data_IF_663562303751
#
_entry.id   IF_663562303751
#
_cell.length_a   1.000
_cell.length_b   1.000
_cell.length_c   1.000
_cell.angle_alpha   90.00
_cell.angle_beta   90.00
_cell.angle_gamma   90.00
#
_symmetry.space_group_name_H-M   'P 1'
#
loop_
_entity.id
_entity.type
_entity.pdbx_description
1 polymer ?
#
# COMPACT_ATOMS: atom_id res chain seq x y z
N UNK A 1 -25.39 50.24 -2.02
CA UNK A 1 -23.79 50.26 -1.51
C UNK A 1 -22.99 49.39 -1.43
N UNK A 2 -22.47 48.65 -2.46
CA UNK A 2 -21.94 46.98 -2.58
C UNK A 2 -20.53 46.84 -1.98
N UNK A 3 -20.44 46.20 -0.88
CA UNK A 3 -19.38 45.94 -0.23
C UNK A 3 -18.66 45.39 -1.28
N UNK A 4 -17.52 46.01 -2.12
CA UNK A 4 -16.45 44.42 -2.66
C UNK A 4 -15.48 43.62 -1.90
N UNK A 5 -15.66 42.75 -1.26
CA UNK A 5 -15.10 41.39 -0.91
C UNK A 5 -13.84 41.91 -1.15
N UNK A 6 -12.94 42.68 0.00
CA UNK A 6 -11.34 42.49 -0.48
C UNK A 6 -10.99 40.87 0.19
N UNK A 7 -11.03 39.53 -0.95
CA UNK A 7 -10.61 38.42 -0.81
C UNK A 7 -8.99 39.17 -1.21
N UNK A 8 -8.15 38.61 0.03
CA UNK A 8 -6.67 38.60 -0.30
C UNK A 8 -6.23 37.66 -1.04
N UNK A 9 -5.42 38.23 -2.23
CA UNK A 9 -4.93 37.67 -3.09
C UNK A 9 -3.44 36.88 -2.24
N UNK A 10 -4.02 35.89 -1.50
CA UNK A 10 -2.71 34.75 -0.81
C UNK A 10 -2.21 34.14 -2.33
N UNK A 11 -0.40 34.76 -1.93
CA UNK A 11 0.28 34.40 -3.00
C UNK A 11 0.33 32.81 -3.16
N UNK A 12 -0.77 32.72 -4.82
CA UNK A 12 -0.37 31.47 -5.18
C UNK A 12 0.79 30.66 -5.71
N UNK A 13 1.81 31.02 -4.86
CA UNK A 13 2.96 29.82 -4.80
C UNK A 13 2.60 28.28 -5.15
N UNK A 14 1.30 28.16 -5.95
CA UNK A 14 0.93 26.39 -6.04
C UNK A 14 1.96 26.01 -6.47
N UNK A 15 2.87 24.87 -5.77
CA UNK A 15 3.74 24.31 -6.23
C UNK A 15 3.20 23.63 -7.85
N UNK A 16 4.08 23.45 -8.72
CA UNK A 16 3.45 23.30 -9.97
C UNK A 16 4.33 21.66 -9.73
N UNK A 17 3.28 20.82 -9.68
CA UNK A 17 3.30 19.03 -9.39
C UNK A 17 2.98 18.65 -10.22
N UNK A 18 2.89 19.06 -11.55
CA UNK A 18 2.90 18.48 -13.18
C UNK A 18 3.78 17.58 -13.16
N UNK A 19 4.85 17.46 -12.54
CA UNK A 19 5.93 16.46 -12.68
C UNK A 19 6.06 15.48 -11.92
N UNK A 20 5.12 15.77 -10.70
CA UNK A 20 5.16 14.59 -9.75
C UNK A 20 4.08 13.38 -9.69
N UNK A 21 3.26 13.52 -11.20
CA UNK A 21 2.11 12.70 -11.29
C UNK A 21 2.07 12.01 -12.96
N UNK A 22 3.41 12.53 -13.44
CA UNK A 22 3.52 11.57 -14.86
C UNK A 22 3.30 10.24 -14.46
N UNK A 23 2.63 9.95 -15.61
CA UNK A 23 2.15 8.45 -16.29
C UNK A 23 4.07 8.15 -16.49
N UNK A 24 3.59 6.74 -15.84
CA UNK A 24 5.12 6.04 -16.18
C UNK A 24 4.62 4.81 -16.90
N UNK A 25 5.81 3.98 -17.47
CA UNK A 25 5.82 2.74 -17.81
C UNK A 25 6.21 1.82 -17.65
N UNK A 26 6.27 0.15 -17.04
CA UNK A 26 7.31 -0.68 -16.78
C UNK A 26 8.84 -0.29 -18.04
N UNK A 27 9.61 -0.67 -17.20
CA UNK A 27 10.98 -1.11 -18.17
C UNK A 27 11.26 -2.45 -17.96
N UNK A 28 11.39 -3.06 -18.65
CA UNK A 28 11.75 -5.03 -18.58
C UNK A 28 13.02 -4.76 -18.35
N UNK A 29 14.07 -4.14 -18.23
CA UNK A 29 15.27 -4.45 -18.10
C UNK A 29 15.95 -3.01 -17.21
N UNK A 30 16.79 -3.62 -16.73
CA UNK A 30 17.83 -3.33 -15.74
C UNK A 30 18.38 -1.81 -16.87
N UNK A 31 18.77 -0.88 -15.82
CA UNK A 31 19.12 0.81 -16.95
C UNK A 31 20.56 1.00 -15.73
N UNK A 32 21.57 1.17 -16.44
CA UNK A 32 22.21 1.48 -16.17
C UNK A 32 21.90 3.52 -15.89
N UNK A 33 21.84 3.44 -14.32
CA UNK A 33 22.20 5.42 -13.96
C UNK A 33 23.70 5.77 -14.13
N UNK A 34 23.69 6.79 -14.65
CA UNK A 34 24.73 8.35 -14.45
C UNK A 34 24.29 8.97 -13.53
N UNK A 35 26.08 8.75 -12.45
CA UNK A 35 25.86 9.43 -11.35
C UNK A 35 26.52 10.26 -11.29
N UNK A 36 26.32 12.06 -10.39
CA UNK A 36 27.70 12.37 -10.03
C UNK A 36 28.13 12.67 -8.86
N UNK A 37 29.40 12.46 -8.40
CA UNK A 37 30.18 11.82 -6.91
C UNK A 37 31.03 10.54 -6.56
N UNK A 38 30.70 10.55 -5.23
CA UNK A 38 30.99 8.60 -5.18
C UNK A 38 29.71 8.22 -3.95
N UNK A 39 30.20 6.83 -4.75
CA UNK A 39 28.99 5.40 -3.81
C UNK A 39 30.13 5.26 -2.52
N UNK A 40 29.60 5.00 -1.78
CA UNK A 40 30.08 4.55 -0.52
C UNK A 40 30.80 3.10 -0.72
N UNK A 41 31.77 2.62 -0.81
CA UNK A 41 32.10 1.72 -1.18
C UNK A 41 31.43 0.39 -0.16
N UNK A 42 31.16 0.58 1.72
CA UNK A 42 29.99 0.17 2.13
C UNK A 42 28.59 -0.29 1.83
N UNK A 43 28.38 0.97 1.01
CA UNK A 43 26.65 0.55 0.54
C UNK A 43 26.67 -0.60 -0.59
N UNK A 44 25.86 -1.13 -0.11
CA UNK A 44 25.30 -2.64 -0.87
C UNK A 44 24.14 -3.21 -0.93
N UNK A 45 23.42 -3.26 -1.33
CA UNK A 45 22.19 -3.86 -1.14
C UNK A 45 21.11 -2.64 -2.51
N UNK A 46 19.66 -2.72 -1.99
CA UNK A 46 18.59 -2.63 -3.19
C UNK A 46 18.02 -1.64 -2.86
N UNK A 47 17.89 -0.34 -3.31
CA UNK A 47 16.40 0.32 -2.47
C UNK A 47 15.30 -0.27 -3.41
N UNK A 48 14.56 -0.41 -2.43
CA UNK A 48 12.92 -0.93 -3.07
C UNK A 48 12.19 0.51 -2.80
N UNK A 49 11.25 1.47 -3.38
CA UNK A 49 10.40 2.40 -3.32
C UNK A 49 9.21 1.82 -4.27
N UNK A 50 7.90 1.96 -3.44
CA UNK A 50 6.96 2.14 -4.05
C UNK A 50 6.09 3.60 -4.03
N UNK A 51 5.00 3.59 -5.28
CA UNK A 51 4.31 4.96 -5.45
C UNK A 51 4.10 4.69 -6.54
N UNK A 52 3.06 5.55 -7.06
CA UNK A 52 2.19 5.56 -8.18
C UNK A 52 2.63 5.92 -9.76
N UNK A 53 2.60 5.01 -10.66
CA UNK A 53 2.42 4.94 -12.09
C UNK A 53 1.74 5.57 -12.50
N UNK A 54 0.24 5.22 -12.80
CA UNK A 54 -0.99 5.41 -13.54
C UNK A 54 -2.21 6.13 -12.93
N UNK A 55 -1.99 7.42 -14.07
CA UNK A 55 -3.28 8.36 -13.22
C UNK A 55 -4.96 7.96 -14.09
N UNK A 56 -4.76 6.96 -15.14
CA UNK A 56 -5.90 6.75 -15.68
C UNK A 56 -5.48 5.45 -16.65
N UNK A 57 -6.75 4.67 -16.96
CA UNK A 57 -6.76 3.14 -17.20
C UNK A 57 -6.35 3.78 -18.94
N UNK A 58 -5.10 2.80 -19.57
CA UNK A 58 -5.06 2.72 -21.21
C UNK A 58 -5.15 4.36 -22.14
N UNK A 59 -5.07 4.98 -21.49
CA UNK A 59 -5.07 7.04 -21.68
C UNK A 59 -6.52 7.07 -21.81
N UNK A 60 -7.76 6.24 -20.83
CA UNK A 60 -9.26 6.73 -21.24
C UNK A 60 -9.06 7.91 -19.69
N UNK A 61 -9.36 9.02 -20.63
CA UNK A 61 -9.80 10.10 -19.67
C UNK A 61 -10.91 9.67 -18.21
N UNK A 62 -11.97 9.24 -18.88
CA UNK A 62 -13.00 8.76 -17.97
C UNK A 62 -12.48 7.91 -17.15
N UNK A 63 -11.49 7.10 -17.02
CA UNK A 63 -10.96 6.15 -15.70
C UNK A 63 -10.42 7.21 -15.16
N UNK A 64 -10.03 8.58 -15.22
CA UNK A 64 -9.09 9.32 -14.07
C UNK A 64 -9.51 9.28 -13.00
N UNK A 65 -8.29 8.98 -12.17
CA UNK A 65 -8.83 9.10 -10.92
C UNK A 65 -8.92 10.35 -9.92
N UNK A 66 -9.05 11.02 -8.88
CA UNK A 66 -9.25 12.39 -8.87
C UNK A 66 -8.68 12.37 -7.05
N UNK A 67 -7.91 11.03 -6.65
CA UNK A 67 -7.21 11.33 -5.12
C UNK A 67 -5.50 10.44 -5.69
N UNK A 68 -4.60 11.21 -5.02
CA UNK A 68 -3.44 11.31 -5.29
C UNK A 68 -3.46 9.32 -4.33
N UNK A 69 -4.33 9.30 -4.04
CA UNK A 69 -4.31 7.64 -3.34
C UNK A 69 -5.58 6.80 -4.36
N UNK A 70 -5.80 7.03 -5.04
CA UNK A 70 -6.94 6.47 -5.99
C UNK A 70 -5.73 6.08 -7.28
N UNK A 71 -5.30 6.58 -7.49
CA UNK A 71 -3.79 5.88 -8.91
C UNK A 71 -3.81 4.42 -8.86
N UNK A 72 -3.91 4.02 -9.67
CA UNK A 72 -3.49 2.57 -10.10
C UNK A 72 -2.06 2.26 -10.86
N UNK A 73 -1.71 0.80 -10.63
CA UNK A 73 0.03 0.94 -11.42
C UNK A 73 -0.35 0.55 -12.40
N UNK A 74 -0.85 1.18 -13.83
CA UNK A 74 -0.80 1.06 -15.10
C UNK A 74 0.81 1.15 -15.76
N UNK A 75 1.40 0.21 -15.79
CA UNK A 75 2.96 0.00 -15.64
C UNK A 75 3.63 0.23 -14.70
N UNK A 76 3.50 -0.46 -13.76
CA UNK A 76 4.26 -0.89 -12.95
C UNK A 76 4.85 -2.44 -12.18
N UNK A 77 5.89 -3.06 -11.90
CA UNK A 77 5.70 -4.23 -11.63
C UNK A 77 5.02 -5.08 -10.89
N UNK A 78 4.04 -4.66 -10.21
CA UNK A 78 3.19 -4.90 -9.48
C UNK A 78 1.71 -5.07 -10.06
N UNK A 79 1.49 -6.29 -10.51
CA UNK A 79 0.02 -6.69 -11.38
C UNK A 79 -0.72 -7.24 -10.44
N UNK A 80 -1.18 -6.68 -9.87
CA UNK A 80 -2.22 -6.76 -8.69
C UNK A 80 -3.36 -7.20 -8.99
N UNK A 81 -4.22 -7.69 -8.30
CA UNK A 81 -5.68 -8.08 -8.59
C UNK A 81 -6.78 -7.11 -9.09
N UNK A 82 -6.55 -6.06 -8.37
CA UNK A 82 -7.61 -4.96 -8.74
C UNK A 82 -6.85 -4.09 -10.17
N UNK A 83 -5.53 -4.15 -10.05
CA UNK A 83 -5.08 -3.83 -11.36
C UNK A 83 -5.00 -4.50 -12.53
N UNK A 84 -5.14 -5.97 -12.52
CA UNK A 84 -5.31 -6.89 -13.76
C UNK A 84 -6.69 -7.13 -14.18
N UNK A 85 -7.58 -7.04 -13.35
CA UNK A 85 -9.47 -6.77 -13.44
C UNK A 85 -9.50 -5.24 -14.13
N UNK A 86 -9.38 -4.18 -13.55
CA UNK A 86 -9.26 -2.64 -13.94
C UNK A 86 -8.66 -2.97 -15.98
N UNK A 87 -7.44 -3.13 -15.59
CA UNK A 87 -7.10 -3.30 -17.06
C UNK A 87 -7.57 -4.23 -17.90
N UNK A 88 -7.69 -5.60 -18.14
CA UNK A 88 -8.94 -6.71 -18.51
C UNK A 88 -10.21 -6.04 -18.66
N UNK A 89 -10.79 -5.57 -18.01
CA UNK A 89 -12.49 -5.04 -18.06
C UNK A 89 -12.60 -3.50 -18.38
N UNK A 90 -11.37 -2.63 -18.86
CA UNK A 90 -11.45 -1.65 -19.19
C UNK A 90 -12.07 -0.47 -18.51
N UNK A 91 -12.08 -0.86 -17.36
CA UNK A 91 -12.72 0.09 -16.10
C UNK A 91 -12.92 0.07 -14.90
N UNK A 92 -12.79 0.83 -13.61
CA UNK A 92 -12.52 0.75 -12.45
C UNK A 92 -13.25 -0.10 -12.19
N UNK A 93 -13.22 -1.10 -10.70
CA UNK A 93 -13.57 -2.15 -10.12
C UNK A 93 -14.90 -1.62 -9.33
N UNK A 94 -15.76 -2.53 -8.81
CA UNK A 94 -17.07 -2.57 -8.08
C UNK A 94 -16.49 -2.07 -7.00
N UNK A 95 -17.21 -0.89 -6.24
CA UNK A 95 -16.62 -0.17 -4.84
C UNK A 95 -17.03 -1.27 -3.84
N UNK A 96 -17.68 -2.40 -3.96
CA UNK A 96 -18.06 -3.26 -2.60
C UNK A 96 -17.01 -4.17 -2.89
N UNK A 97 -15.66 -4.75 -3.82
CA UNK A 97 -14.66 -4.73 -3.62
C UNK A 97 -13.53 -4.19 -2.38
N UNK A 98 -12.71 -4.43 -1.48
CA UNK A 98 -11.83 -3.68 -1.09
C UNK A 98 -10.68 -3.51 -2.13
N UNK A 99 -10.14 -2.58 -1.96
CA UNK A 99 -8.64 -2.78 -3.56
C UNK A 99 -7.75 -3.09 -2.91
N UNK A 100 -6.94 -3.71 -3.71
CA UNK A 100 -5.66 -4.54 -3.23
C UNK A 100 -4.71 -3.51 -4.11
N UNK A 101 -4.98 -2.47 -4.30
CA UNK A 101 -3.97 -1.29 -4.94
C UNK A 101 -2.40 -1.11 -4.06
N UNK A 102 -1.73 -1.34 -3.71
CA UNK A 102 -0.48 -1.74 -3.07
C UNK A 102 0.33 -0.49 -3.16
N UNK A 103 0.29 1.08 -2.94
CA UNK A 103 0.72 1.78 -3.79
C UNK A 103 1.20 2.75 -2.67
N UNK A 104 0.67 2.12 -1.80
CA UNK A 104 1.59 3.15 -0.45
C UNK A 104 2.97 2.69 0.29
N UNK A 105 3.09 1.43 0.63
CA UNK A 105 4.99 1.23 0.71
C UNK A 105 5.36 0.04 0.48
N UNK A 106 6.19 -0.10 0.62
CA UNK A 106 7.31 -1.61 0.36
C UNK A 106 7.94 -2.05 1.78
N UNK A 107 7.90 -3.29 1.97
CA UNK A 107 8.85 -3.46 2.85
C UNK A 107 9.34 -5.01 2.66
N UNK A 108 10.51 -4.87 3.43
CA UNK A 108 11.42 -6.73 3.02
C UNK A 108 11.04 -7.54 4.58
N UNK A 109 10.53 -8.22 4.32
CA UNK A 109 10.19 -9.29 5.49
C UNK A 109 11.00 -10.81 4.58
N UNK A 110 11.69 -11.36 5.73
CA UNK A 110 11.81 -12.92 5.58
C UNK A 110 12.34 -12.98 3.42
N UNK A 111 12.80 -12.21 3.25
CA UNK A 111 13.41 -11.92 2.13
C UNK A 111 12.28 -12.26 0.78
N UNK A 112 11.28 -11.63 1.49
CA UNK A 112 9.74 -11.49 0.57
C UNK A 112 9.57 -9.92 0.44
N UNK A 113 9.15 -9.63 -0.45
CA UNK A 113 8.76 -7.86 -0.41
C UNK A 113 7.43 -7.94 -0.80
N UNK A 114 7.42 -7.60 0.67
CA UNK A 114 5.60 -6.64 0.75
C UNK A 114 5.08 -5.53 0.39
N UNK A 115 4.37 -5.69 -1.18
CA UNK A 115 3.76 -4.08 -1.25
C UNK A 115 2.01 -4.58 -0.71
N UNK A 116 2.20 -3.11 0.14
CA UNK A 116 1.52 -2.76 0.85
C UNK A 116 -0.02 -1.60 0.91
N UNK A 117 -1.07 -1.85 0.94
CA UNK A 117 -1.74 -0.42 0.88
C UNK A 117 -2.53 -0.56 2.40
N UNK A 118 -3.87 0.40 2.81
CA UNK A 118 -4.54 0.78 3.94
C UNK A 118 -5.42 -0.02 4.19
N UNK A 119 -5.65 -1.08 3.16
CA UNK A 119 -6.34 -2.45 3.31
C UNK A 119 -5.89 -3.72 3.93
N UNK A 120 -7.04 -4.72 4.35
CA UNK A 120 -6.27 -5.92 4.74
C UNK A 120 -5.75 -6.85 3.70
N UNK A 121 -5.57 -6.26 2.28
CA UNK A 121 -5.25 -7.10 1.25
C UNK A 121 -3.69 -6.49 0.89
N UNK A 122 -2.66 -7.11 0.52
CA UNK A 122 -1.35 -7.01 -0.12
C UNK A 122 -0.65 -8.02 -0.91
N UNK A 123 0.16 -7.44 -1.44
CA UNK A 123 1.21 -8.44 -2.65
C UNK A 123 2.39 -8.34 -2.27
N UNK A 124 2.50 -9.79 -2.66
CA UNK A 124 3.81 -10.55 -2.24
C UNK A 124 4.35 -10.38 -3.38
N UNK A 125 6.17 -9.64 -3.80
CA UNK A 125 6.70 -9.94 -4.90
C UNK A 125 7.74 -10.51 -4.67
N UNK A 126 8.77 -11.45 -5.48
CA UNK A 126 10.06 -11.45 -5.71
C UNK A 126 10.81 -10.41 -5.38
N UNK A 127 12.09 -9.82 -4.87
CA UNK A 127 12.88 -9.12 -4.36
C UNK A 127 13.62 -8.80 -5.59
N UNK A 128 13.91 -9.72 -6.11
CA UNK A 128 14.98 -9.83 -7.48
C UNK A 128 14.11 -9.49 -9.04
N UNK A 129 13.15 -10.08 -8.91
CA UNK A 129 12.73 -10.07 -10.54
C UNK A 129 11.17 -8.93 -10.29
N UNK A 130 11.02 -8.93 -8.80
CA UNK A 130 9.75 -7.87 -9.02
C UNK A 130 8.33 -8.07 -9.36
N UNK A 131 8.42 -9.79 -9.53
CA UNK A 131 7.00 -10.50 -10.06
C UNK A 131 6.04 -10.28 -9.16
N UNK A 132 4.58 -10.26 -8.98
CA UNK A 132 3.83 -10.70 -8.44
C UNK A 132 3.77 -12.35 -8.06
N UNK A 133 4.13 -12.69 -6.94
CA UNK A 133 4.27 -14.00 -6.71
C UNK A 133 2.95 -14.35 -5.85
N UNK A 134 1.97 -13.13 -6.02
CA UNK A 134 0.74 -13.59 -4.93
C UNK A 134 0.11 -12.51 -4.25
N UNK A 135 -1.21 -12.64 -3.07
CA UNK A 135 -1.80 -11.74 -2.58
C UNK A 135 -1.39 -12.13 -0.84
N UNK A 136 -1.20 -10.92 -0.39
CA UNK A 136 -1.07 -11.29 0.97
C UNK A 136 -2.25 -11.92 2.02
N UNK A 137 -3.44 -11.76 1.71
CA UNK A 137 -4.25 -12.82 1.99
C UNK A 137 -3.99 -14.02 2.21
N UNK A 138 -3.16 -14.75 1.71
CA UNK A 138 -3.01 -16.17 2.16
C UNK A 138 -2.14 -16.02 2.83
N UNK A 139 -1.42 -15.19 3.94
CA UNK A 139 -0.60 -14.97 5.05
C UNK A 139 -1.31 -15.92 6.24
N UNK A 140 -0.36 -16.70 7.23
CA UNK A 140 -1.44 -17.01 8.37
C UNK A 140 -2.55 -16.26 8.97
N UNK A 141 -2.00 -14.95 8.93
CA UNK A 141 -2.95 -13.78 9.78
C UNK A 141 -3.65 -13.53 9.34
N UNK A 142 -4.13 -13.54 7.96
CA UNK A 142 -5.75 -12.99 7.10
C UNK A 142 -6.53 -14.28 7.80
N UNK A 143 -6.07 -15.64 7.67
CA UNK A 143 -6.86 -16.47 7.75
C UNK A 143 -7.24 -16.95 9.29
N UNK A 144 -6.46 -16.72 10.03
CA UNK A 144 -6.41 -17.03 11.51
C UNK A 144 -7.54 -15.87 12.31
N UNK A 145 -8.26 -14.74 11.96
CA UNK A 145 -8.82 -13.92 12.04
C UNK A 145 -9.91 -14.08 11.19
N UNK A 146 -11.39 -14.05 10.82
CA UNK A 146 -12.99 -13.78 9.70
C UNK A 146 -12.70 -12.70 8.99
N UNK A 147 -12.12 -13.01 8.01
CA UNK A 147 -12.18 -11.24 7.33
C UNK A 147 -13.66 -10.85 7.41
N UNK A 148 -14.51 -11.04 7.93
CA UNK A 148 -15.64 -9.91 8.56
C UNK A 148 -15.04 -9.44 9.58
N UNK A 149 -13.76 -9.06 9.88
CA UNK A 149 -13.64 -8.61 11.06
C UNK A 149 -13.01 -7.41 11.43
N UNK A 150 -12.05 -7.17 9.83
CA UNK A 150 -11.57 -5.87 9.97
C UNK A 150 -11.58 -5.50 8.02
N UNK A 151 -11.74 -4.17 8.66
CA UNK A 151 -11.96 -3.28 7.22
C UNK A 151 -11.06 -2.30 6.96
N UNK A 152 -9.64 -2.03 7.83
CA UNK A 152 -9.04 -1.33 7.23
C UNK A 152 -7.14 -2.11 7.95
N UNK A 153 -6.27 -1.85 7.80
CA UNK A 153 -4.76 -1.85 8.40
C UNK A 153 -3.86 -0.66 7.84
N UNK A 154 -2.86 -0.54 8.76
CA UNK A 154 -2.07 0.27 8.33
C UNK A 154 -1.06 -0.54 6.97
N UNK A 155 -0.19 0.10 6.13
CA UNK A 155 0.66 0.53 5.68
C UNK A 155 1.91 -0.02 6.16
N UNK A 156 2.09 0.77 7.15
CA UNK A 156 3.57 0.75 7.99
C UNK A 156 3.46 -0.32 9.51
N UNK A 157 3.97 -1.35 8.86
CA UNK A 157 4.52 -2.50 9.73
C UNK A 157 6.05 -1.95 10.27
N UNK A 158 5.74 -2.28 11.76
CA UNK A 158 7.55 -2.27 12.10
C UNK A 158 7.82 -4.07 12.06
N UNK A 159 9.02 -4.07 11.82
CA UNK A 159 9.76 -5.19 12.68
C UNK A 159 10.79 -4.75 13.58
N UNK A 160 10.62 -6.02 14.50
CA UNK A 160 11.48 -5.72 15.95
C UNK A 160 12.54 -7.25 15.76
N UNK A 161 13.84 -6.83 15.65
CA UNK A 161 14.75 -7.60 15.58
C UNK A 161 15.34 -8.70 16.69
N UNK A 162 15.48 -7.36 17.37
CA UNK A 162 15.33 -8.54 18.86
C UNK A 162 14.84 -9.66 19.42
N UNK A 163 13.29 -9.40 18.28
CA UNK A 163 11.93 -10.37 19.21
C UNK A 163 11.99 -11.58 18.01
N UNK A 164 12.48 -10.78 16.76
CA UNK A 164 11.92 -11.32 15.56
C UNK A 164 10.47 -11.43 15.24
N UNK A 165 9.93 -10.41 15.09
CA UNK A 165 8.60 -10.01 15.21
C UNK A 165 7.69 -9.02 14.43
N UNK A 166 7.26 -9.22 13.91
CA UNK A 166 6.48 -7.96 12.80
C UNK A 166 5.44 -7.49 13.95
N UNK A 167 5.37 -6.12 13.89
CA UNK A 167 4.17 -5.55 14.43
C UNK A 167 3.21 -4.46 13.64
N UNK A 168 1.98 -4.61 13.44
CA UNK A 168 0.95 -4.17 12.80
C UNK A 168 -0.03 -3.78 13.31
N UNK A 169 -1.22 -3.17 12.72
CA UNK A 169 -2.31 -2.63 13.42
C UNK A 169 -3.01 -2.89 12.23
N UNK A 170 -4.63 -3.37 12.73
CA UNK A 170 -5.92 -3.48 12.17
C UNK A 170 -7.31 -2.76 12.53
N UNK A 171 -7.71 -2.03 11.96
CA UNK A 171 -9.08 -1.62 12.63
C UNK A 171 -10.43 -2.31 12.13
N UNK A 172 -11.35 -2.32 12.76
CA UNK A 172 -12.77 -2.63 12.53
C UNK A 172 -13.56 -1.27 12.68
N UNK A 173 -13.92 -1.13 11.47
CA UNK A 173 -14.97 0.31 11.50
C UNK A 173 -16.25 -0.36 11.09
N UNK A 174 -17.35 -0.71 12.10
CA UNK A 174 -18.70 -0.37 11.87
C UNK A 174 -20.02 0.35 12.78
N UNK A 175 -21.25 0.34 11.94
CA UNK A 175 -22.18 0.91 12.79
C UNK A 175 -22.29 1.10 13.96
N UNK A 176 -21.84 0.26 14.96
CA UNK A 176 -21.86 -0.54 16.18
C UNK A 176 -21.00 0.07 16.99
N UNK A 177 -19.24 0.27 16.37
CA UNK A 177 -18.61 0.68 17.08
C UNK A 177 -16.84 0.45 16.05
N UNK A 178 -16.01 1.55 17.04
CA UNK A 178 -14.96 1.12 16.23
C UNK A 178 -13.87 0.17 16.92
N UNK A 179 -12.97 -0.57 16.41
CA UNK A 179 -11.68 -1.54 16.96
C UNK A 179 -10.48 -1.48 16.77
N UNK A 180 -9.54 -1.22 17.64
CA UNK A 180 -8.07 -1.16 16.64
C UNK A 180 -7.54 -2.41 17.63
N UNK A 181 -7.18 -2.96 16.94
CA UNK A 181 -5.93 -4.18 17.22
C UNK A 181 -4.73 -4.03 16.50
N UNK A 182 -3.91 -4.67 17.66
CA UNK A 182 -2.11 -4.70 17.47
C UNK A 182 -2.09 -6.27 17.18
N UNK A 183 -1.29 -6.37 16.15
CA UNK A 183 -0.88 -7.58 15.71
C UNK A 183 0.44 -7.58 15.99
N UNK A 184 0.98 -9.28 16.18
CA UNK A 184 2.21 -9.64 16.38
C UNK A 184 2.38 -10.60 15.84
N UNK A 185 3.38 -11.12 14.94
CA UNK A 185 3.68 -12.20 13.69
C UNK A 185 5.35 -12.15 13.96
N UNK A 186 5.65 -13.77 14.56
CA UNK A 186 6.45 -14.05 14.66
C UNK A 186 7.38 -14.31 13.61
N UNK A 187 8.16 -13.85 13.02
CA UNK A 187 9.56 -14.65 11.79
C UNK A 187 9.19 -15.91 11.37
N UNK A 188 8.86 -16.99 12.42
CA UNK A 188 9.13 -18.13 12.19
C UNK A 188 7.62 -18.80 11.44
N UNK A 189 6.43 -17.86 12.15
CA UNK A 189 5.36 -18.15 10.97
C UNK A 189 5.42 -18.20 9.36
N UNK A 190 6.36 -17.25 9.09
CA UNK A 190 6.41 -17.58 7.75
C UNK A 190 7.05 -18.83 6.95
N UNK A 191 7.07 -19.88 7.31
CA UNK A 191 7.55 -20.83 7.31
C UNK A 191 6.96 -22.32 7.40
N UNK A 192 6.09 -21.69 8.33
CA UNK A 192 5.13 -22.94 8.35
C UNK A 192 3.93 -22.38 8.37
N UNK A 193 3.26 -23.58 7.57
CA UNK A 193 1.33 -23.11 8.01
C UNK A 193 0.62 -23.13 8.69
N UNK A 194 1.37 -22.64 10.28
CA UNK A 194 0.83 -22.31 10.86
C UNK A 194 -0.15 -21.17 11.61
N UNK A 195 -0.75 -20.71 12.09
CA UNK A 195 -1.30 -19.51 12.26
C UNK A 195 -0.17 -18.99 13.45
N UNK A 196 -0.18 -17.67 13.68
CA UNK A 196 0.84 -16.99 14.48
C UNK A 196 0.04 -16.83 15.79
N UNK A 197 0.01 -16.45 16.83
CA UNK A 197 -0.66 -16.08 17.83
C UNK A 197 -0.68 -14.62 17.70
N UNK A 198 -1.89 -14.41 18.21
CA UNK A 198 -2.86 -12.98 18.24
C UNK A 198 -2.60 -12.50 19.43
N UNK A 199 -2.26 -11.80 19.86
CA UNK A 199 -2.23 -10.81 21.43
C UNK A 199 -3.33 -10.14 21.10
N UNK A 200 -4.99 -10.33 21.25
CA UNK A 200 -5.72 -9.67 21.17
C UNK A 200 -5.91 -7.87 22.07
N UNK A 201 -5.30 -7.01 22.01
CA UNK A 201 -5.49 -6.32 23.12
C UNK A 201 -6.82 -5.18 23.00
N UNK A 202 -7.62 -5.49 23.47
CA UNK A 202 -9.08 -5.08 23.22
C UNK A 202 -9.44 -3.90 24.56
N UNK A 203 -9.88 -2.77 23.87
CA UNK A 203 -9.73 -1.68 24.77
C UNK A 203 -11.19 -0.98 23.81
N UNK A 204 -12.33 -1.11 24.76
CA UNK A 204 -13.43 -0.42 24.61
C UNK A 204 -13.38 0.48 24.97
N UNK A 205 -13.96 1.44 24.44
CA UNK A 205 -14.64 2.53 25.25
C UNK A 205 -15.80 2.66 25.33
N UNK A 206 -16.64 2.09 26.41
CA UNK A 206 -18.02 2.43 26.85
C UNK A 206 -18.16 3.66 26.56
N UNK A 207 -19.16 4.41 25.82
CA UNK A 207 -19.68 5.42 25.75
C UNK A 207 -20.77 5.26 26.54
N UNK A 208 -20.20 6.04 27.99
CA UNK A 208 -21.35 6.15 29.05
C UNK A 208 -22.55 7.26 28.51
N UNK A 209 -23.34 6.47 27.95
CA UNK A 209 -24.65 7.51 28.16
C UNK A 209 -24.82 7.96 29.10
#
# INVERSE_FOLDING_TARGET
MMTKSNVREKDEKRWNNSNLFPYSRDVEDEQIIEFEGKIPQWLKGTLYRNGRGAYEINNDLKTSVNHTFDVRFHGSFIKSHANTQSLLNNRLIDPTTSTDDTGVTVQLVHNQLLALTETVTGNILDPETLELLGSLITLPYSQSIDSEIFTITTAHIMHNDKSQMIIGFNGRITHKGHWLYVIFISDQSFNQDKTGFFYLFHKEKKNSV
#
